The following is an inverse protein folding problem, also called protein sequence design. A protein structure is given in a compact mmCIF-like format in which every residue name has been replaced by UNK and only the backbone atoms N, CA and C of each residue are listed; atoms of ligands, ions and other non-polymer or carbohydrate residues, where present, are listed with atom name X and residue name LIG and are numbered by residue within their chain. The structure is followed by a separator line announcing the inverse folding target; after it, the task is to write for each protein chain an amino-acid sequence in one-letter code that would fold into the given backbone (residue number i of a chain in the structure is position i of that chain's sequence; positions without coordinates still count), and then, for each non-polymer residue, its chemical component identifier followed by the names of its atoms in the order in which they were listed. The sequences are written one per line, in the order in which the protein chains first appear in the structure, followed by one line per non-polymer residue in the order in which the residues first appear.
data_IF_955409310806
#
_entry.id   IF_955409310806
#
_cell.length_a   1.000
_cell.length_b   1.000
_cell.length_c   1.000
_cell.angle_alpha   90.00
_cell.angle_beta   90.00
_cell.angle_gamma   90.00
#
_symmetry.space_group_name_H-M   'P 1'
#
loop_
_entity.id
_entity.type
_entity.pdbx_description
1 polymer ?
#
# COMPACT_ATOMS: atom_id res chain seq x y z
N UNK A 1 38.40 5.63 3.30
CA UNK A 1 36.68 5.58 3.47
C UNK A 1 36.42 4.38 3.76
N UNK A 2 36.54 4.07 5.00
CA UNK A 2 36.06 2.32 5.81
C UNK A 2 34.79 2.16 5.56
N UNK A 3 34.80 0.72 5.34
CA UNK A 3 33.31 0.47 4.96
C UNK A 3 32.65 0.72 6.31
N UNK A 4 33.20 0.50 7.34
CA UNK A 4 32.49 0.90 9.09
C UNK A 4 31.96 2.23 8.92
N UNK A 5 32.36 3.23 7.99
CA UNK A 5 31.87 4.49 8.52
C UNK A 5 30.68 5.00 7.29
N UNK A 6 30.77 3.63 6.03
CA UNK A 6 29.46 4.06 4.77
C UNK A 6 28.57 3.42 5.50
N UNK A 7 28.84 2.36 6.66
CA UNK A 7 27.62 1.58 6.86
C UNK A 7 27.05 2.19 7.80
N UNK A 8 27.55 2.66 9.15
CA UNK A 8 27.18 3.63 9.93
C UNK A 8 26.38 4.90 9.11
N UNK A 9 26.86 5.12 8.44
CA UNK A 9 26.12 6.74 7.80
C UNK A 9 24.84 6.51 7.00
N UNK A 10 24.51 5.47 6.40
CA UNK A 10 23.48 4.40 5.85
C UNK A 10 22.52 4.13 6.73
N UNK A 11 22.95 3.31 7.78
CA UNK A 11 22.05 2.84 9.26
C UNK A 11 21.40 4.20 10.06
N UNK A 12 22.12 5.11 9.77
CA UNK A 12 21.71 6.72 10.35
C UNK A 12 20.79 7.21 9.48
N UNK A 13 21.04 6.86 8.42
CA UNK A 13 20.10 7.48 7.51
C UNK A 13 18.74 6.83 7.09
N UNK A 14 18.67 5.72 7.00
CA UNK A 14 17.33 4.87 7.09
C UNK A 14 16.77 4.68 8.35
N UNK A 15 17.05 5.16 9.64
CA UNK A 15 17.06 5.02 10.83
C UNK A 15 16.58 6.63 11.40
N UNK A 16 16.74 7.58 10.66
CA UNK A 16 15.74 8.79 10.99
C UNK A 16 14.50 9.41 10.58
N UNK A 17 13.83 8.48 10.04
CA UNK A 17 12.12 8.15 9.93
C UNK A 17 11.71 7.66 10.95
N UNK A 18 12.22 6.42 11.58
CA UNK A 18 10.98 5.62 12.39
C UNK A 18 11.40 5.87 13.45
N UNK A 19 12.36 6.73 13.85
CA UNK A 19 12.68 7.74 15.26
C UNK A 19 12.02 8.36 15.24
N UNK A 20 11.21 9.38 14.06
CA UNK A 20 10.58 10.52 14.35
C UNK A 20 8.99 10.34 13.95
N UNK A 21 8.97 8.66 13.83
CA UNK A 21 8.00 8.18 14.33
C UNK A 21 7.28 7.86 15.06
N UNK A 22 8.33 7.08 15.83
CA UNK A 22 8.21 7.20 17.24
C UNK A 22 7.88 8.07 18.70
N UNK A 23 8.72 8.98 17.97
CA UNK A 23 8.36 10.24 18.79
C UNK A 23 7.22 10.64 18.65
N UNK A 24 6.20 10.65 17.20
CA UNK A 24 5.12 11.20 17.10
C UNK A 24 4.46 10.49 17.53
N UNK A 25 4.50 8.77 17.35
CA UNK A 25 3.54 7.70 17.66
C UNK A 25 2.91 7.95 19.67
N UNK A 26 4.63 8.06 20.34
CA UNK A 26 4.86 8.43 21.49
C UNK A 26 3.82 9.64 22.25
N UNK A 27 3.49 10.92 20.85
CA UNK A 27 2.79 12.27 21.55
C UNK A 27 1.60 11.55 21.79
N UNK A 28 0.91 11.12 20.44
CA UNK A 28 -0.23 10.72 20.22
C UNK A 28 -0.75 9.52 21.13
N UNK A 29 -0.03 8.81 22.09
CA UNK A 29 -0.33 7.95 22.64
C UNK A 29 -0.52 8.23 24.14
N UNK A 30 -0.01 9.39 24.43
CA UNK A 30 -0.66 11.00 24.97
C UNK A 30 -1.35 10.82 25.52
N UNK A 31 -2.47 11.01 24.27
CA UNK A 31 -3.99 11.42 24.20
C UNK A 31 -4.83 10.34 24.21
N UNK A 32 -4.10 9.52 22.74
CA UNK A 32 -5.50 8.45 22.81
C UNK A 32 -4.94 7.02 22.36
N UNK A 33 -5.87 5.87 22.41
CA UNK A 33 -5.15 4.58 21.77
C UNK A 33 -4.96 4.46 20.30
N UNK A 34 -3.98 3.95 19.88
CA UNK A 34 -3.22 3.62 18.44
C UNK A 34 -3.08 2.18 17.84
N UNK A 35 -3.67 1.91 16.96
CA UNK A 35 -3.12 0.90 16.14
C UNK A 35 -2.18 0.51 14.76
N UNK A 36 -1.60 0.17 14.94
CA UNK A 36 -0.42 0.43 13.69
C UNK A 36 -0.25 -0.26 12.43
N UNK A 37 -0.83 -0.90 11.52
CA UNK A 37 -0.86 -1.12 10.55
C UNK A 37 0.91 -1.23 9.67
N UNK A 38 1.44 -2.18 8.73
CA UNK A 38 2.54 -2.14 8.01
C UNK A 38 2.18 -1.61 6.41
N UNK A 39 2.82 -0.65 6.50
CA UNK A 39 2.33 -0.95 4.53
C UNK A 39 3.52 -1.62 4.09
N UNK A 40 3.52 -1.02 2.44
CA UNK A 40 4.47 -1.95 1.77
C UNK A 40 6.13 -1.76 1.71
N UNK A 41 5.89 -0.75 2.13
CA UNK A 41 7.03 0.04 2.21
C UNK A 41 7.96 -0.23 3.53
N UNK A 42 7.41 -0.80 4.17
CA UNK A 42 7.63 -1.01 5.70
C UNK A 42 8.74 -2.05 6.22
N UNK A 43 9.64 -1.65 7.59
CA UNK A 43 10.33 -3.02 7.52
C UNK A 43 9.35 -4.34 8.06
N UNK A 44 8.75 -5.01 7.06
CA UNK A 44 7.78 -5.55 7.85
C UNK A 44 8.15 -7.02 6.23
N UNK A 45 7.06 -8.13 6.52
CA UNK A 45 7.42 -9.06 5.43
C UNK A 45 6.26 -8.30 4.24
N UNK A 46 6.92 -8.58 3.08
CA UNK A 46 6.21 -8.32 1.90
C UNK A 46 5.11 -8.88 1.25
N UNK A 47 4.75 -10.40 1.62
CA UNK A 47 3.70 -11.00 1.28
C UNK A 47 2.92 -10.62 2.21
N UNK A 48 1.85 -10.66 1.54
CA UNK A 48 0.28 -10.51 2.63
C UNK A 48 -0.08 -11.92 3.59
N UNK A 49 -0.27 -12.12 4.58
CA UNK A 49 -0.59 -10.51 5.19
C UNK A 49 0.84 -10.49 6.15
N UNK A 50 0.47 -9.18 6.19
CA UNK A 50 1.95 -8.62 6.62
C UNK A 50 2.07 -8.49 8.84
N UNK A 51 2.93 -9.25 8.98
CA UNK A 51 3.13 -9.58 10.33
C UNK A 51 3.37 -8.03 11.14
N UNK A 52 2.98 -7.83 11.92
CA UNK A 52 3.30 -6.64 12.76
C UNK A 52 4.56 -6.01 12.90
N UNK A 53 4.55 -4.58 13.28
CA UNK A 53 6.40 -4.54 13.06
C UNK A 53 6.82 -4.34 14.50
N UNK A 54 8.16 -5.34 14.38
CA UNK A 54 8.57 -5.30 15.48
C UNK A 54 8.78 -4.22 16.53
N UNK A 55 8.73 -4.99 17.91
CA UNK A 55 8.71 -3.46 18.69
C UNK A 55 9.86 -2.30 18.95
N UNK A 56 11.28 -2.97 18.81
CA UNK A 56 12.51 -2.58 18.75
C UNK A 56 12.74 -1.29 17.67
N UNK A 57 11.50 -0.81 16.74
CA UNK A 57 11.31 0.04 15.80
C UNK A 57 10.94 1.39 16.62
N UNK A 58 10.30 0.79 17.71
CA UNK A 58 9.62 1.62 18.71
C UNK A 58 9.66 2.01 20.01
N UNK A 59 11.46 2.25 20.92
CA UNK A 59 11.24 2.49 22.13
C UNK A 59 10.79 3.40 22.81
N UNK A 60 9.89 4.49 22.49
CA UNK A 60 9.02 5.00 22.84
C UNK A 60 7.97 5.06 23.04
N UNK A 61 7.28 4.44 22.03
CA UNK A 61 6.18 3.82 22.03
C UNK A 61 5.56 2.92 22.18
N UNK A 62 6.46 1.97 22.64
CA UNK A 62 6.15 0.65 22.80
C UNK A 62 5.72 0.30 24.42
N UNK A 63 6.34 2.05 25.43
CA UNK A 63 5.98 1.89 26.81
C UNK A 63 4.34 1.96 27.01
N UNK A 64 3.63 2.64 26.44
CA UNK A 64 2.22 2.43 26.15
C UNK A 64 1.77 1.25 26.18
N UNK A 65 0.74 1.16 27.27
CA UNK A 65 -0.36 -0.26 26.98
C UNK A 65 -1.27 0.07 26.04
N UNK A 66 -1.59 1.12 25.69
CA UNK A 66 -2.41 1.98 24.31
C UNK A 66 -2.07 2.02 23.11
N UNK A 67 -1.04 1.25 22.98
CA UNK A 67 -0.06 1.31 21.57
C UNK A 67 -0.07 -0.24 21.26
N UNK A 68 -0.91 -0.74 20.36
CA UNK A 68 -0.78 -1.94 19.31
C UNK A 68 -0.42 -1.86 17.98
N UNK A 69 0.69 -2.72 17.59
CA UNK A 69 1.03 -3.22 16.22
C UNK A 69 0.25 -4.15 15.69
N UNK A 70 -0.24 -3.94 14.86
CA UNK A 70 -1.11 -5.31 14.47
C UNK A 70 -1.14 -5.50 12.84
N UNK A 71 -1.55 -6.55 12.52
CA UNK A 71 -1.10 -6.83 10.96
C UNK A 71 -1.51 -5.91 9.94
N UNK A 72 -1.76 -6.19 8.20
CA UNK A 72 -1.97 -5.78 7.21
C UNK A 72 -2.51 -6.99 6.38
N UNK A 73 -3.94 -7.63 6.61
CA UNK A 73 -5.37 -6.95 6.81
C UNK A 73 -5.05 -6.72 8.23
N UNK A 74 -6.06 -5.90 9.07
CA UNK A 74 -6.24 -5.86 10.43
C UNK A 74 -7.75 -5.88 10.18
N UNK A 75 -8.68 -6.63 11.39
CA UNK A 75 -9.81 -6.64 11.53
C UNK A 75 -9.91 -6.32 13.17
N UNK A 76 -10.75 -5.38 13.92
CA UNK A 76 -11.45 -5.37 15.18
C UNK A 76 -12.33 -4.76 15.25
N UNK A 77 -12.98 -5.02 16.46
CA UNK A 77 -14.79 -4.42 16.92
C UNK A 77 -14.28 -3.55 17.62
N UNK A 78 -14.78 -1.93 17.40
CA UNK A 78 -14.74 -0.96 18.80
C UNK A 78 -16.30 -0.64 18.56
N UNK A 79 -16.73 -0.29 19.72
CA UNK A 79 -17.95 -0.48 20.75
C UNK A 79 -18.75 -0.77 19.77
N UNK A 80 -18.87 -1.88 19.69
CA UNK A 80 -19.88 -2.96 18.34
C UNK A 80 -20.02 -2.42 17.34
N UNK A 81 -18.98 -1.78 16.52
CA UNK A 81 -18.29 -1.15 15.21
C UNK A 81 -17.80 -2.36 14.90
N UNK A 82 -17.42 -3.59 14.22
CA UNK A 82 -16.40 -4.10 13.17
C UNK A 82 -16.12 -3.14 12.16
N UNK A 83 -14.33 -3.08 11.94
CA UNK A 83 -13.82 -2.60 11.15
C UNK A 83 -13.01 -3.92 10.62
N UNK A 84 -12.74 -3.76 9.26
CA UNK A 84 -12.04 -4.23 8.48
C UNK A 84 -11.16 -3.49 7.31
N UNK A 85 -10.22 -3.36 7.04
CA UNK A 85 -9.01 -2.81 6.66
C UNK A 85 -7.18 -3.34 6.12
N UNK A 86 -6.70 -2.79 5.05
CA UNK A 86 -5.88 -2.96 4.53
C UNK A 86 -5.18 -1.78 4.13
N UNK A 87 -3.74 -2.09 4.16
CA UNK A 87 -2.70 -0.41 3.78
C UNK A 87 -3.09 -0.02 2.48
N UNK A 88 -3.87 -0.45 1.90
CA UNK A 88 -4.33 0.03 0.19
C UNK A 88 -3.90 -0.95 -1.16
N UNK A 89 -2.66 -1.97 -0.55
CA UNK A 89 -1.95 -2.75 -1.44
C UNK A 89 -3.18 -3.44 -2.72
N UNK A 90 -3.91 -4.50 -1.56
CA UNK A 90 -5.09 -4.90 -3.14
C UNK A 90 -5.63 -3.69 -4.18
N UNK A 91 -6.23 -2.61 -3.33
CA UNK A 91 -6.87 -1.97 -4.45
C UNK A 91 -5.61 -1.38 -5.50
N UNK A 92 -4.75 -1.06 -4.61
CA UNK A 92 -3.62 -0.13 -5.88
C UNK A 92 -3.24 -1.08 -7.14
N UNK A 93 -2.79 -2.67 -6.95
CA UNK A 93 -2.97 -3.29 -7.57
C UNK A 93 -4.01 -4.07 -8.52
N UNK A 94 -4.95 -3.89 -8.36
CA UNK A 94 -6.39 -3.68 -9.11
C UNK A 94 -6.67 -2.42 -10.23
N UNK A 95 -6.32 -1.91 -9.49
CA UNK A 95 -6.31 -0.27 -10.07
C UNK A 95 -5.53 -0.32 -11.25
N UNK A 96 -4.16 -0.73 -10.69
CA UNK A 96 -3.09 -0.81 -12.02
C UNK A 96 -3.22 -1.76 -13.04
N UNK A 97 -4.41 -2.94 -12.73
CA UNK A 97 -4.25 -3.86 -13.92
C UNK A 97 -5.82 -3.59 -14.54
N UNK A 98 -6.97 -2.87 -14.16
CA UNK A 98 -7.91 -2.17 -14.73
C UNK A 98 -7.46 -1.31 -15.93
N UNK A 99 -6.34 -0.02 -15.60
CA UNK A 99 -5.68 0.25 -16.54
C UNK A 99 -4.88 -0.15 -17.92
N UNK A 100 -4.24 -1.45 -17.52
CA UNK A 100 -3.33 -2.40 -18.59
C UNK A 100 -4.39 -2.59 -18.99
N UNK A 101 -5.70 -2.93 -19.22
CA UNK A 101 -6.74 -3.93 -20.13
C UNK A 101 -7.45 -3.13 -21.02
N UNK A 102 -6.93 -1.49 -20.90
CA UNK A 102 -7.63 -0.49 -21.92
C UNK A 102 -6.60 -1.05 -23.11
N UNK A 103 -7.06 -1.19 -24.38
CA UNK A 103 -5.71 -2.08 -25.13
C UNK A 103 -6.01 -0.78 -26.25
N UNK A 104 -4.39 -0.46 -25.82
CA UNK A 104 -3.37 0.27 -26.72
C UNK A 104 -4.12 -0.15 -27.98
N UNK A 105 -5.04 1.50 -28.65
CA UNK A 105 -5.50 1.60 -29.69
C UNK A 105 -4.08 1.07 -30.80
N UNK A 106 -4.66 -0.06 -31.51
CA UNK A 106 -3.39 0.45 -32.40
C UNK A 106 -2.98 1.46 -33.34
N UNK A 107 -1.57 1.51 -33.64
CA UNK A 107 -1.31 2.20 -34.45
C UNK A 107 -1.95 2.28 -35.67
N UNK A 108 -2.70 3.65 -36.34
CA UNK A 108 -2.58 3.04 -37.51
C UNK A 108 -1.75 3.37 -38.70
N UNK A 109 -2.13 2.70 -39.63
CA UNK A 109 -0.78 3.19 -40.41
C UNK A 109 -1.31 4.75 -41.69
N UNK A 110 0.08 5.24 -41.92
CA UNK A 110 -0.34 6.49 -42.34
C UNK A 110 -1.04 6.98 -43.23
N UNK A 111 -1.27 8.20 -43.48
CA UNK A 111 -1.08 9.26 -44.32
C UNK A 111 -0.91 10.32 -44.26
N UNK A 112 0.13 10.98 -44.19
CA UNK A 112 0.84 12.12 -44.28
C UNK A 112 0.25 13.74 -45.51
N UNK A 113 -0.23 14.12 -45.03
CA UNK A 113 -0.12 15.80 -46.13
C UNK A 113 -0.41 16.56 -45.14
N UNK A 114 -0.01 17.92 -44.71
CA UNK A 114 0.64 19.13 -44.82
C UNK A 114 -0.53 20.07 -43.85
N UNK A 115 -0.79 21.19 -43.24
CA UNK A 115 0.01 21.83 -42.66
C UNK A 115 -0.76 23.15 -42.13
N UNK A 116 -0.64 23.08 -40.94
CA UNK A 116 -0.96 24.48 -40.41
C UNK A 116 -0.40 24.59 -39.05
N UNK A 117 0.58 25.83 -38.66
CA UNK A 117 1.34 25.68 -37.46
C UNK A 117 0.26 26.57 -36.23
N UNK A 118 0.73 25.73 -35.40
CA UNK A 118 0.74 26.12 -33.76
C UNK A 118 1.61 24.85 -32.99
N UNK A 119 3.11 25.88 -33.03
CA UNK A 119 3.63 25.43 -31.89
C UNK A 119 3.61 25.83 -30.44
N UNK A 120 3.40 24.70 -29.77
CA UNK A 120 3.77 24.49 -28.47
C UNK A 120 4.58 22.86 -28.33
N UNK A 121 5.53 23.19 -28.33
CA UNK A 121 6.80 22.33 -27.33
C UNK A 121 6.51 20.81 -27.04
N UNK A 122 6.82 20.04 -28.37
CA UNK A 122 7.05 18.41 -28.26
C UNK A 122 8.82 18.29 -27.73
N UNK A 123 8.81 18.22 -26.41
CA UNK A 123 9.92 17.63 -25.93
C UNK A 123 9.22 16.53 -25.39
N UNK A 124 9.97 15.41 -26.08
CA UNK A 124 9.74 14.21 -25.71
C UNK A 124 10.48 14.07 -24.14
N UNK A 125 10.06 12.91 -23.64
CA UNK A 125 10.33 12.47 -22.04
C UNK A 125 10.56 10.94 -22.50
N UNK A 126 12.31 11.47 -22.65
CA UNK A 126 13.26 9.99 -21.84
C UNK A 126 12.10 9.27 -21.07
N UNK A 127 12.27 8.32 -20.87
CA UNK A 127 12.20 6.99 -20.02
C UNK A 127 11.99 7.74 -18.54
N UNK A 128 10.78 8.16 -18.45
CA UNK A 128 10.42 9.16 -17.01
C UNK A 128 9.80 8.00 -16.06
N UNK A 129 10.23 7.85 -14.87
CA UNK A 129 9.47 7.60 -13.56
C UNK A 129 7.78 7.44 -13.94
N UNK A 130 7.95 6.66 -14.19
CA UNK A 130 5.83 5.93 -13.82
C UNK A 130 5.75 6.43 -12.82
N UNK A 131 5.10 7.39 -12.17
CA UNK A 131 5.22 8.04 -10.90
C UNK A 131 3.62 7.27 -9.96
N UNK A 132 4.07 6.97 -8.63
CA UNK A 132 3.10 5.79 -7.99
C UNK A 132 2.21 6.60 -7.58
N UNK A 133 0.93 6.00 -7.82
CA UNK A 133 -0.61 7.15 -7.11
C UNK A 133 -0.91 7.93 -8.23
N UNK A 134 -1.30 7.30 -9.32
CA UNK A 134 -2.31 9.02 -10.15
C UNK A 134 -3.76 7.99 -10.49
N UNK A 135 -4.66 7.60 -9.76
CA UNK A 135 -6.12 6.93 -9.91
C UNK A 135 -6.76 8.22 -9.35
N UNK A 136 -8.07 8.30 -9.38
CA UNK A 136 -8.69 9.34 -8.83
C UNK A 136 -9.28 8.34 -7.54
N UNK A 137 -9.60 9.35 -6.34
CA UNK A 137 -10.50 8.76 -4.86
C UNK A 137 -12.00 7.94 -5.30
N UNK A 138 -12.74 7.87 -6.54
CA UNK A 138 -13.83 7.20 -7.11
C UNK A 138 -13.29 5.91 -7.55
N UNK A 139 -12.20 5.91 -8.12
CA UNK A 139 -11.51 4.82 -9.02
C UNK A 139 -11.09 3.61 -7.71
N UNK A 140 -10.54 4.51 -6.66
CA UNK A 140 -10.36 3.31 -5.53
C UNK A 140 -11.47 3.01 -4.53
N UNK A 141 -12.99 3.85 -4.51
CA UNK A 141 -13.97 3.73 -3.83
C UNK A 141 -14.67 2.65 -4.48
N UNK A 142 -14.72 2.60 -6.30
CA UNK A 142 -15.34 1.45 -6.62
C UNK A 142 -14.41 0.22 -6.70
N UNK A 143 -13.14 0.38 -6.53
CA UNK A 143 -12.37 -1.41 -6.59
C UNK A 143 -12.67 -1.42 -4.86
N UNK A 144 -13.01 -0.40 -3.71
CA UNK A 144 -13.36 -1.08 -2.81
C UNK A 144 -15.05 -1.79 -2.64
N UNK A 145 -15.78 -1.13 -3.24
CA UNK A 145 -17.39 -1.68 -3.30
C UNK A 145 -16.45 -2.73 -3.95
N UNK A 146 -16.27 -2.80 -5.26
CA UNK A 146 -15.99 -4.25 -6.15
C UNK A 146 -15.58 -5.94 -5.06
N UNK A 147 -14.38 -5.65 -4.54
CA UNK A 147 -13.99 -6.24 -3.46
C UNK A 147 -14.71 -6.48 -2.48
N UNK A 148 -15.54 -5.89 -1.39
CA UNK A 148 -17.08 -6.11 -0.35
C UNK A 148 -17.75 -6.84 -1.34
N UNK A 149 -18.27 -6.72 -2.62
CA UNK A 149 -19.24 -7.56 -3.70
C UNK A 149 -18.45 -9.14 -4.01
N UNK A 150 -17.40 -9.37 -4.07
CA UNK A 150 -16.84 -10.79 -4.76
C UNK A 150 -16.47 -10.97 -3.30
N UNK A 151 -17.00 -10.58 -2.18
CA UNK A 151 -16.28 -11.06 -0.69
C UNK A 151 -15.01 -11.45 -0.15
N UNK A 152 -13.96 -10.56 -1.51
CA UNK A 152 -12.68 -11.16 -1.19
C UNK A 152 -11.90 -9.99 -1.06
N UNK A 153 -11.09 -9.78 -0.22
CA UNK A 153 -9.76 -8.95 0.34
C UNK A 153 -9.00 -8.40 -0.79
N UNK A 154 -8.34 -9.90 -1.10
CA UNK A 154 -6.92 -9.38 -2.01
C UNK A 154 -7.46 -10.11 -3.37
N UNK A 155 -8.22 -10.12 -4.48
CA UNK A 155 -8.60 -11.46 -5.61
C UNK A 155 -7.42 -11.63 -6.25
N UNK A 156 -6.39 -10.47 -6.56
CA UNK A 156 -4.93 -10.64 -7.30
C UNK A 156 -3.88 -11.44 -6.38
N UNK A 157 -4.32 -11.42 -5.46
CA UNK A 157 -3.17 -12.66 -4.69
C UNK A 157 -3.63 -14.41 -5.09
N UNK A 158 -2.26 -15.05 -5.24
CA UNK A 158 -0.93 -15.15 -5.21
C UNK A 158 -0.36 -14.46 -6.77
N UNK A 159 -1.22 -13.49 -7.70
CA UNK A 159 -0.52 -13.68 -8.76
C UNK A 159 0.12 -12.39 -9.73
N UNK A 160 -0.11 -11.39 -9.23
CA UNK A 160 0.30 -10.34 -8.65
C UNK A 160 0.24 -9.37 -7.68
N UNK A 161 -0.31 -9.66 -6.84
CA UNK A 161 -0.12 -9.35 -5.53
C UNK A 161 0.97 -10.64 -4.89
N UNK A 162 1.82 -10.27 -3.89
CA UNK A 162 2.47 -11.31 -3.37
C UNK A 162 1.68 -11.82 -2.35
N UNK A 163 1.55 -12.98 -1.95
CA UNK A 163 0.65 -13.55 -0.13
C UNK A 163 1.20 -15.04 -0.34
N UNK A 164 1.04 -15.41 1.11
CA UNK A 164 1.94 -16.44 1.84
C UNK A 164 0.91 -17.80 0.90
N UNK A 165 1.46 -18.19 0.47
CA UNK A 165 0.54 -19.77 0.20
C UNK A 165 0.11 -20.53 1.70
N UNK A 166 -1.21 -20.40 1.43
CA UNK A 166 -2.17 -20.68 2.55
C UNK A 166 -2.73 -22.11 1.92
N UNK A 167 -2.56 -23.13 2.49
CA UNK A 167 -3.29 -24.46 2.10
C UNK A 167 -4.07 -24.59 2.15
N UNK A 168 -5.14 -24.29 3.25
CA UNK A 168 -6.21 -24.97 4.16
C UNK A 168 -7.44 -23.73 3.72
N UNK A 169 -6.99 -22.80 4.54
CA UNK A 169 -7.91 -21.48 4.28
C UNK A 169 -7.58 -20.44 3.82
N UNK A 170 -7.65 -19.66 3.20
CA UNK A 170 -8.12 -18.52 2.89
C UNK A 170 -8.27 -16.89 3.57
N UNK A 171 -7.06 -16.84 4.31
CA UNK A 171 -7.89 -15.51 4.94
C UNK A 171 -7.87 -13.90 4.34
N UNK A 172 -8.23 -14.38 2.82
CA UNK A 172 -8.64 -12.74 2.04
C UNK A 172 -10.00 -12.96 1.84
N UNK A 173 -10.48 -14.23 2.14
CA UNK A 173 -12.15 -14.16 1.88
C UNK A 173 -12.72 -13.99 3.24
N UNK A 174 -14.01 -13.21 2.66
CA UNK A 174 -14.77 -12.37 3.83
C UNK A 174 -15.97 -13.04 4.18
N UNK A 175 -16.12 -13.38 5.48
CA UNK A 175 -17.12 -14.63 6.22
C UNK A 175 -18.59 -13.72 5.15
N UNK A 176 -19.35 -15.23 5.55
CA UNK A 176 -20.80 -14.81 4.91
C UNK A 176 -21.62 -13.94 5.78
N UNK A 177 -21.31 -14.03 7.04
CA UNK A 177 -22.03 -13.32 8.24
C UNK A 177 -22.01 -11.68 8.49
N UNK A 178 -21.01 -11.25 7.72
CA UNK A 178 -20.61 -10.01 7.81
C UNK A 178 -20.82 -9.51 6.76
N UNK A 179 -21.61 -9.68 5.49
CA UNK A 179 -21.90 -8.90 4.34
C UNK A 179 -23.39 -8.33 4.90
N UNK A 180 -24.08 -7.16 4.05
CA UNK A 180 -25.15 -6.38 4.40
C UNK A 180 -26.28 -7.53 3.55
#
# INVERSE_FOLDING_TARGET
MSHKEKAAKAQKLGASPSKQLDVLLAQLLSVCSVDLMPGENDPANLVLPQQPLHPCLFPQSSRFSSFTRVTNPFQAVYDNVTVLGHSGQPVSDIARQRIEQVPKVAAEDGTEDNMDVVEENKKAPAASAVTKNSYSGEVSVNILQDTLGWGHLCPTGPDTLPCYPFQDVDPFILPEGHLP
#
